data_IF_006860559418
#
_entry.id   IF_006860559418
#
_cell.length_a   1.000
_cell.length_b   1.000
_cell.length_c   1.000
_cell.angle_alpha   90.00
_cell.angle_beta   90.00
_cell.angle_gamma   90.00
#
_symmetry.space_group_name_H-M   'P 1'
#
loop_
_entity.id
_entity.type
_entity.pdbx_description
1 polymer ?
#
# COMPACT_ATOMS: atom_id res chain seq x y z
N UNK A 1 21.02 24.29 4.09
CA UNK A 1 21.62 25.64 3.76
C UNK A 1 22.34 26.28 4.48
N UNK A 2 23.54 26.46 5.14
CA UNK A 2 23.99 27.46 6.10
C UNK A 2 24.93 28.19 5.92
N UNK A 3 24.60 29.27 5.12
CA UNK A 3 26.17 30.14 4.44
C UNK A 3 27.11 30.73 5.41
N UNK A 4 26.84 30.71 6.93
CA UNK A 4 27.92 31.25 7.81
C UNK A 4 28.84 30.32 8.10
N UNK A 5 28.69 28.57 7.78
CA UNK A 5 29.00 27.32 7.89
C UNK A 5 30.04 27.08 6.28
N UNK A 6 30.19 27.65 5.54
CA UNK A 6 30.06 27.11 3.87
C UNK A 6 29.37 26.37 3.52
N UNK A 7 28.40 26.32 3.78
CA UNK A 7 27.53 24.98 3.62
C UNK A 7 26.37 25.50 2.54
N UNK A 8 27.13 26.01 1.04
CA UNK A 8 26.07 25.80 -0.37
C UNK A 8 26.07 24.69 -1.05
N UNK A 9 25.39 24.96 -1.95
CA UNK A 9 25.15 24.00 -2.61
C UNK A 9 26.24 23.38 -3.73
N UNK A 10 26.27 22.17 -3.26
CA UNK A 10 27.82 21.93 -4.36
C UNK A 10 27.50 21.47 -5.90
N UNK A 11 28.95 21.85 -6.97
CA UNK A 11 28.39 21.61 -8.27
C UNK A 11 27.65 20.21 -8.92
N UNK A 12 27.71 19.62 -8.14
CA UNK A 12 27.17 18.23 -8.56
C UNK A 12 25.44 17.86 -8.35
N UNK A 13 25.24 18.77 -7.05
CA UNK A 13 23.68 19.14 -6.95
C UNK A 13 22.83 19.56 -8.23
N UNK A 14 23.85 20.86 -8.85
CA UNK A 14 23.32 21.50 -9.54
C UNK A 14 23.45 20.99 -11.08
N UNK A 15 24.55 20.16 -11.19
CA UNK A 15 24.71 19.10 -12.60
C UNK A 15 23.53 18.18 -12.29
N UNK A 16 23.46 17.28 -11.87
CA UNK A 16 22.96 16.26 -11.59
C UNK A 16 21.26 16.98 -11.68
N UNK A 17 21.08 18.08 -11.25
CA UNK A 17 19.76 18.21 -11.21
C UNK A 17 19.21 18.85 -12.72
N UNK A 18 20.08 19.37 -13.45
CA UNK A 18 19.97 19.61 -14.57
C UNK A 18 19.67 18.42 -15.62
N UNK A 19 20.92 17.35 -15.32
CA UNK A 19 20.96 16.14 -16.08
C UNK A 19 19.50 15.49 -15.78
N UNK A 20 19.16 15.46 -14.72
CA UNK A 20 17.95 15.03 -14.84
C UNK A 20 16.47 15.04 -14.79
N UNK A 21 16.26 16.37 -14.79
CA UNK A 21 15.27 16.78 -15.65
C UNK A 21 15.73 16.85 -17.03
N UNK A 22 16.49 17.24 -17.61
CA UNK A 22 16.07 16.61 -19.45
C UNK A 22 16.41 15.31 -19.52
N UNK A 23 16.84 14.46 -18.72
CA UNK A 23 16.82 12.33 -18.92
C UNK A 23 15.46 12.79 -18.76
N UNK A 24 14.81 13.14 -17.79
CA UNK A 24 12.84 13.23 -17.25
C UNK A 24 12.01 13.27 -19.03
N UNK A 25 12.59 14.68 -19.21
CA UNK A 25 11.64 14.89 -20.60
C UNK A 25 11.96 13.91 -21.87
N UNK A 26 12.92 13.96 -21.63
CA UNK A 26 13.48 12.98 -22.81
C UNK A 26 13.13 11.41 -23.03
N UNK A 27 13.19 10.76 -21.38
CA UNK A 27 12.27 9.86 -21.31
C UNK A 27 11.09 9.59 -21.71
N UNK A 28 10.52 10.81 -21.19
CA UNK A 28 8.88 11.15 -21.21
C UNK A 28 8.38 10.99 -22.34
N UNK A 29 9.12 11.78 -23.67
CA UNK A 29 9.15 11.73 -25.13
C UNK A 29 9.41 10.24 -25.83
N UNK A 30 10.21 9.67 -25.02
CA UNK A 30 10.97 8.22 -25.89
C UNK A 30 9.31 7.01 -25.26
N UNK A 31 8.57 7.57 -23.87
CA UNK A 31 7.90 6.62 -23.25
C UNK A 31 6.75 6.85 -24.56
N UNK A 32 6.47 7.91 -24.92
CA UNK A 32 4.96 8.39 -25.59
C UNK A 32 5.28 7.92 -27.08
N UNK A 33 6.33 8.70 -27.14
CA UNK A 33 6.69 7.67 -28.43
C UNK A 33 6.42 6.13 -28.90
N UNK A 34 7.10 5.67 -27.88
CA UNK A 34 7.16 3.72 -28.22
C UNK A 34 5.77 3.48 -28.06
N UNK A 35 4.95 4.09 -27.36
CA UNK A 35 3.82 3.99 -26.47
C UNK A 35 2.50 3.89 -27.75
N UNK A 36 2.73 5.29 -28.69
CA UNK A 36 2.31 5.27 -30.14
C UNK A 36 2.41 4.65 -31.16
N UNK A 37 3.42 3.76 -30.76
CA UNK A 37 3.74 3.34 -32.20
C UNK A 37 3.38 1.60 -31.97
N UNK A 38 3.61 1.60 -30.56
CA UNK A 38 3.00 -0.50 -30.03
C UNK A 38 1.67 -0.13 -30.12
N UNK A 39 1.27 1.09 -30.28
CA UNK A 39 -0.84 0.90 -30.30
C UNK A 39 -0.74 0.82 -31.46
N UNK A 40 0.07 0.58 -32.42
CA UNK A 40 -0.40 0.46 -34.19
C UNK A 40 0.12 -1.06 -34.68
N UNK A 41 0.97 -1.60 -33.96
CA UNK A 41 1.91 -2.27 -34.09
C UNK A 41 1.99 -4.07 -33.21
N UNK A 42 1.32 -3.82 -32.29
CA UNK A 42 1.36 -4.87 -30.98
C UNK A 42 0.55 -5.96 -30.93
N UNK A 43 -0.62 -5.77 -32.13
CA UNK A 43 -1.84 -7.08 -32.02
C UNK A 43 -1.06 -8.29 -32.05
N UNK A 44 -0.40 -8.75 -32.86
CA UNK A 44 0.44 -10.22 -33.31
C UNK A 44 1.54 -10.90 -32.92
N UNK A 45 2.18 -10.28 -31.78
CA UNK A 45 3.14 -11.02 -31.65
C UNK A 45 3.27 -11.45 -30.31
N UNK A 46 2.79 -10.58 -28.94
CA UNK A 46 3.06 -11.06 -27.40
C UNK A 46 1.25 -11.54 -26.87
N UNK A 47 1.04 -11.50 -28.08
CA UNK A 47 -0.85 -11.98 -27.16
C UNK A 47 -1.66 -12.58 -27.92
N UNK A 48 -0.98 -13.66 -28.72
CA UNK A 48 -1.83 -14.37 -29.65
C UNK A 48 -2.43 -15.43 -28.75
N UNK A 49 -3.84 -15.43 -28.59
CA UNK A 49 -4.98 -16.08 -28.62
C UNK A 49 -5.84 -15.65 -27.47
N UNK A 50 -5.41 -14.50 -26.61
CA UNK A 50 -6.21 -13.46 -25.88
C UNK A 50 -7.17 -12.54 -26.86
N UNK A 51 -8.62 -12.76 -26.68
CA UNK A 51 -9.64 -12.10 -26.95
C UNK A 51 -9.26 -10.65 -26.18
N UNK A 52 -9.60 -10.19 -27.95
CA UNK A 52 -9.83 -8.51 -28.05
C UNK A 52 -10.76 -7.74 -27.83
N UNK A 53 -12.05 -8.42 -27.79
CA UNK A 53 -12.97 -8.08 -27.39
C UNK A 53 -13.05 -7.98 -25.94
N UNK A 54 -13.94 -6.73 -25.18
CA UNK A 54 -13.87 -6.87 -23.54
C UNK A 54 -15.38 -7.81 -23.43
N UNK A 55 -15.42 -8.00 -21.73
CA UNK A 55 -16.65 -8.86 -21.44
C UNK A 55 -17.52 -8.07 -21.79
N UNK A 56 -18.80 -8.25 -21.33
CA UNK A 56 -20.19 -7.25 -21.77
C UNK A 56 -20.17 -6.32 -20.79
N UNK A 57 -20.29 -5.25 -20.96
CA UNK A 57 -20.25 -4.10 -19.95
C UNK A 57 -21.27 -4.61 -18.59
N UNK A 58 -21.04 -4.15 -17.01
CA UNK A 58 -21.54 -4.42 -15.93
C UNK A 58 -23.19 -3.51 -16.04
N UNK A 59 -24.16 -3.85 -16.29
CA UNK A 59 -24.76 -3.03 -16.35
C UNK A 59 -25.42 -3.57 -14.90
N UNK A 60 -26.69 -2.71 -14.46
CA UNK A 60 -27.53 -3.16 -13.47
C UNK A 60 -28.24 -3.98 -13.38
N UNK A 61 -28.55 -4.96 -14.28
CA UNK A 61 -29.39 -6.04 -14.70
C UNK A 61 -28.71 -7.34 -14.56
N UNK A 62 -27.52 -6.95 -15.05
CA UNK A 62 -26.26 -8.23 -15.12
C UNK A 62 -25.63 -8.30 -13.58
N UNK A 63 -25.46 -7.15 -12.93
CA UNK A 63 -25.02 -7.44 -11.42
C UNK A 63 -26.37 -7.56 -10.69
N UNK A 64 -27.22 -7.36 -10.60
CA UNK A 64 -28.34 -7.56 -9.90
C UNK A 64 -28.36 -9.72 -10.14
N UNK A 65 -28.29 -9.76 -11.56
CA UNK A 65 -28.03 -11.41 -11.57
C UNK A 65 -26.95 -11.96 -11.39
N UNK A 66 -26.07 -11.71 -10.66
CA UNK A 66 -24.99 -12.05 -10.35
C UNK A 66 -25.56 -12.73 -8.88
N UNK A 67 -24.77 -14.16 -8.61
CA UNK A 67 -24.92 -14.54 -7.40
C UNK A 67 -24.51 -13.90 -6.43
N UNK A 68 -25.27 -13.73 -5.73
CA UNK A 68 -24.89 -13.33 -3.97
C UNK A 68 -23.60 -13.46 -3.50
N UNK A 69 -23.10 -12.24 -3.05
CA UNK A 69 -21.71 -11.97 -2.52
C UNK A 69 -21.42 -13.26 -1.71
N UNK A 70 -20.16 -13.35 -1.94
CA UNK A 70 -19.67 -15.01 -1.19
C UNK A 70 -19.82 -14.77 0.24
N UNK A 71 -19.66 -15.77 0.89
CA UNK A 71 -18.83 -15.47 2.32
C UNK A 71 -17.54 -14.97 2.58
N UNK A 72 -17.00 -14.80 1.52
CA UNK A 72 -15.31 -13.95 1.86
C UNK A 72 -15.64 -12.56 1.63
N UNK A 73 -16.42 -12.36 0.89
CA UNK A 73 -16.72 -11.07 0.42
C UNK A 73 -17.59 -10.48 1.30
N UNK A 74 -18.07 -10.55 1.82
CA UNK A 74 -18.93 -10.09 2.57
C UNK A 74 -18.25 -9.88 3.87
N UNK A 75 -17.41 -10.73 4.40
CA UNK A 75 -16.46 -10.61 5.28
C UNK A 75 -15.21 -9.42 5.10
N UNK A 76 -15.63 -8.73 3.48
CA UNK A 76 -14.34 -7.76 2.98
C UNK A 76 -15.14 -6.41 4.12
N UNK A 77 -16.78 -6.34 4.12
CA UNK A 77 -17.35 -5.41 4.75
C UNK A 77 -16.58 -4.79 5.88
N UNK A 78 -16.60 -5.62 6.65
CA UNK A 78 -15.96 -5.04 7.93
C UNK A 78 -14.87 -4.69 7.85
N UNK A 79 -13.55 -4.99 6.72
CA UNK A 79 -12.37 -4.07 6.68
C UNK A 79 -12.77 -2.59 6.65
N UNK A 80 -13.63 -2.71 5.78
CA UNK A 80 -14.04 -1.39 4.90
C UNK A 80 -14.50 -0.44 6.08
N UNK A 81 -15.53 -0.71 6.77
CA UNK A 81 -15.98 -0.71 7.71
C UNK A 81 -15.22 0.37 8.96
N UNK A 82 -13.71 -0.95 9.25
CA UNK A 82 -12.83 0.06 10.11
C UNK A 82 -11.73 0.50 9.33
N UNK A 83 -11.54 0.37 8.21
CA UNK A 83 -10.37 1.30 7.43
C UNK A 83 -11.22 3.05 7.41
N UNK A 84 -12.85 3.26 7.37
CA UNK A 84 -13.36 3.81 7.30
C UNK A 84 -13.36 4.82 8.65
N UNK A 85 -13.37 4.31 9.93
CA UNK A 85 -12.98 5.08 10.93
C UNK A 85 -11.98 5.71 11.16
N UNK A 86 -10.68 4.62 10.89
CA UNK A 86 -9.23 4.84 10.93
C UNK A 86 -9.26 5.97 10.28
N UNK A 87 -9.27 5.85 8.61
CA UNK A 87 -9.87 7.65 8.20
C UNK A 87 -10.11 8.78 8.86
N UNK A 88 -11.60 8.22 9.76
CA UNK A 88 -11.68 9.87 10.55
C UNK A 88 -10.72 9.80 11.28
N UNK A 89 -10.11 9.22 12.17
CA UNK A 89 -9.52 9.32 13.38
C UNK A 89 -8.22 10.20 12.65
N UNK A 90 -7.62 9.58 11.30
CA UNK A 90 -6.51 10.19 10.54
C UNK A 90 -6.94 11.58 10.45
N UNK A 91 -8.06 12.21 9.86
CA UNK A 91 -8.61 13.39 9.53
C UNK A 91 -8.16 14.58 10.79
N UNK A 92 -9.29 13.60 11.59
CA UNK A 92 -8.85 14.31 12.98
C UNK A 92 -7.66 14.52 13.57
N UNK A 93 -6.60 13.62 13.62
CA UNK A 93 -5.17 13.73 13.97
C UNK A 93 -4.66 14.51 12.76
N UNK A 94 -4.66 14.95 11.35
CA UNK A 94 -4.21 16.10 10.99
C UNK A 94 -4.92 17.37 11.10
N UNK A 95 -6.14 17.70 11.71
CA UNK A 95 -6.46 18.95 12.64
C UNK A 95 -6.05 19.01 13.71
N UNK A 96 -5.92 17.99 14.28
CA UNK A 96 -5.10 18.39 15.81
C UNK A 96 -3.57 18.57 15.69
N UNK A 97 -3.17 18.13 14.93
CA UNK A 97 -1.93 18.65 14.48
C UNK A 97 -1.66 19.72 13.88
N UNK A 98 -2.37 20.51 13.42
CA UNK A 98 -2.23 21.58 12.45
C UNK A 98 -3.16 23.08 13.82
N UNK A 99 -3.82 22.67 14.38
CA UNK A 99 -4.17 23.28 15.68
C UNK A 99 -3.23 23.77 16.64
N UNK A 100 -2.01 22.88 16.79
CA UNK A 100 -0.94 23.62 17.34
C UNK A 100 -0.40 24.47 16.81
N UNK A 101 0.09 24.91 15.67
CA UNK A 101 0.44 25.82 14.90
C UNK A 101 -0.16 27.14 15.24
N UNK A 102 -1.97 26.51 15.25
CA UNK A 102 -3.07 27.98 14.64
C UNK A 102 -3.93 28.70 15.91
N UNK A 103 -3.56 27.58 17.04
CA UNK A 103 -4.16 28.14 18.23
C UNK A 103 -5.69 27.68 18.01
N UNK A 104 -6.00 26.64 17.17
CA UNK A 104 -7.78 26.58 16.79
C UNK A 104 -8.39 26.12 17.91
N UNK A 105 -7.60 25.05 18.74
CA UNK A 105 -8.47 24.64 20.11
C UNK A 105 -8.72 24.91 20.78
N UNK A 106 -6.98 25.81 21.08
CA UNK A 106 -6.81 26.78 22.32
C UNK A 106 -7.86 28.18 22.27
N UNK A 107 -7.83 28.44 21.09
CA UNK A 107 -9.28 29.49 21.16
C UNK A 107 -10.89 29.07 21.14
N UNK A 108 -10.81 27.40 21.06
CA UNK A 108 -12.08 27.43 21.77
C UNK A 108 -12.42 26.64 23.37
N UNK A 109 -11.14 27.05 24.00
CA UNK A 109 -11.09 26.88 25.27
C UNK A 109 -10.69 25.01 25.64
N UNK A 110 -10.18 24.27 24.94
CA UNK A 110 -9.81 22.86 24.58
C UNK A 110 -8.31 23.09 24.77
N UNK A 111 -7.38 22.51 26.31
CA UNK A 111 -6.24 22.55 25.96
C UNK A 111 -5.79 20.73 25.62
N UNK A 112 -5.55 20.80 23.85
CA UNK A 112 -5.90 19.64 23.50
C UNK A 112 -4.27 19.29 23.45
N UNK A 113 -3.40 19.75 23.40
CA UNK A 113 -1.88 19.88 23.71
C UNK A 113 -1.53 19.47 24.57
N UNK A 114 -2.10 19.06 25.98
CA UNK A 114 -1.77 18.60 27.10
C UNK A 114 -1.36 17.28 27.11
N UNK A 115 -2.99 16.74 26.48
CA UNK A 115 -3.70 15.12 26.43
C UNK A 115 -2.98 14.69 25.07
N UNK A 116 -2.67 15.35 23.61
CA UNK A 116 -2.36 15.07 22.32
C UNK A 116 -1.43 15.84 22.11
N UNK A 117 -0.37 15.65 22.12
CA UNK A 117 0.68 16.49 22.02
C UNK A 117 1.13 16.23 20.60
N UNK A 118 1.86 17.78 19.45
CA UNK A 118 2.03 17.09 18.26
C UNK A 118 2.91 16.62 17.72
N UNK A 119 3.13 15.59 18.56
CA UNK A 119 3.98 14.34 18.47
C UNK A 119 3.27 13.03 18.33
N UNK A 120 2.35 13.13 19.01
CA UNK A 120 1.18 11.70 18.85
C UNK A 120 0.21 12.25 17.83
N UNK A 121 -0.34 13.69 17.31
CA UNK A 121 -1.20 13.82 16.16
C UNK A 121 -0.36 13.62 15.24
N UNK A 122 0.63 13.91 15.09
CA UNK A 122 1.53 14.18 14.04
C UNK A 122 1.75 12.85 13.58
N UNK A 123 1.86 11.41 14.43
CA UNK A 123 2.10 10.14 14.39
C UNK A 123 1.02 9.26 14.24
N UNK A 124 -0.29 9.70 14.68
CA UNK A 124 -1.58 9.12 13.96
C UNK A 124 -1.59 9.80 13.13
N UNK A 125 -1.63 10.88 12.26
CA UNK A 125 -1.74 11.14 11.29
C UNK A 125 -1.01 10.60 9.80
N UNK A 126 0.32 10.13 10.47
CA UNK A 126 1.29 9.65 8.77
C UNK A 126 0.80 7.91 9.37
N UNK A 127 1.26 7.47 10.16
CA UNK A 127 0.78 5.96 10.71
C UNK A 127 -0.34 5.20 10.37
N UNK A 128 -1.63 5.98 10.64
CA UNK A 128 -2.84 5.63 10.56
C UNK A 128 -3.24 5.87 9.12
N UNK A 129 -2.79 6.96 8.18
CA UNK A 129 -3.30 7.11 6.89
C UNK A 129 -2.56 5.86 5.80
N UNK A 130 -1.61 5.37 6.42
CA UNK A 130 -0.70 4.03 5.68
C UNK A 130 -1.55 2.76 5.84
N UNK A 131 -2.11 3.17 7.38
CA UNK A 131 -2.44 1.08 7.59
C UNK A 131 -4.12 1.40 6.91
N UNK A 132 -5.31 2.73 6.65
CA UNK A 132 -5.82 2.37 6.63
C UNK A 132 -6.52 2.27 4.91
N UNK A 133 -5.36 2.60 4.37
CA UNK A 133 -4.82 2.51 2.95
C UNK A 133 -4.96 1.40 2.44
N UNK A 134 -4.02 0.22 2.82
CA UNK A 134 -3.53 -0.94 2.73
C UNK A 134 -4.62 -2.07 3.32
N UNK A 135 -5.52 -1.44 4.64
CA UNK A 135 -7.26 -2.09 5.28
C UNK A 135 -7.81 -2.27 3.71
N UNK A 136 -8.25 -1.56 2.81
CA UNK A 136 -8.96 -0.90 1.97
C UNK A 136 -8.52 -2.18 0.93
N UNK A 137 -7.25 -2.04 0.17
CA UNK A 137 -6.86 -2.54 -0.70
C UNK A 137 -6.73 -4.30 -0.47
N UNK A 138 -6.30 -4.53 0.40
CA UNK A 138 -6.42 -5.78 0.90
C UNK A 138 -7.77 -6.52 1.01
N UNK A 139 -8.72 -5.79 1.16
CA UNK A 139 -10.40 -6.09 1.45
C UNK A 139 -10.34 -6.00 -0.42
N UNK A 140 -10.24 -5.02 -0.97
CA UNK A 140 -10.85 -4.90 -2.56
C UNK A 140 -9.78 -5.96 -3.22
N UNK A 141 -8.80 -6.81 -2.83
CA UNK A 141 -8.00 -7.94 -3.52
C UNK A 141 -8.78 -9.40 -3.15
N UNK A 142 -9.00 -9.09 -1.72
CA UNK A 142 -9.52 -10.64 -1.41
C UNK A 142 -11.42 -10.67 -2.01
N UNK A 143 -12.04 -9.54 -1.86
CA UNK A 143 -13.42 -9.56 -2.30
C UNK A 143 -13.06 -10.23 -4.61
N UNK A 144 -12.06 -9.58 -5.33
CA UNK A 144 -11.83 -9.96 -6.23
C UNK A 144 -11.88 -11.41 -6.77
N UNK A 145 -11.07 -11.93 -5.57
CA UNK A 145 -10.17 -13.57 -5.64
C UNK A 145 -11.78 -14.60 -5.97
N UNK A 146 -13.24 -14.62 -5.61
CA UNK A 146 -13.64 -15.28 -5.94
C UNK A 146 -14.49 -15.09 -7.34
N UNK A 147 -14.14 -13.67 -8.15
CA UNK A 147 -14.34 -13.66 -9.41
C UNK A 147 -13.69 -14.30 -10.43
N UNK A 148 -12.28 -14.36 -9.91
CA UNK A 148 -11.31 -14.81 -10.97
C UNK A 148 -11.12 -16.51 -10.64
N UNK A 149 -11.69 -17.11 -9.51
CA UNK A 149 -11.45 -18.33 -9.39
C UNK A 149 -12.38 -19.03 -8.45
N UNK A 150 -12.90 -19.93 -9.20
CA UNK A 150 -13.80 -20.76 -8.22
C UNK A 150 -13.81 -22.08 -8.31
N UNK A 151 -13.97 -22.64 -7.25
CA UNK A 151 -14.84 -22.89 -6.36
C UNK A 151 -14.27 -21.94 -5.37
N UNK A 152 -14.28 -22.00 -4.23
CA UNK A 152 -13.54 -21.16 -3.16
C UNK A 152 -12.62 -21.96 -2.07
N UNK A 153 -11.94 -21.63 -1.88
CA UNK A 153 -11.01 -23.04 -1.45
C UNK A 153 -11.45 -23.01 0.08
N UNK A 154 -11.57 -24.41 0.92
CA UNK A 154 -12.10 -24.68 2.09
C UNK A 154 -11.39 -23.65 3.36
N UNK A 155 -11.94 -23.40 4.10
CA UNK A 155 -11.59 -22.37 5.52
C UNK A 155 -11.34 -20.88 4.99
N UNK A 156 -11.20 -20.35 3.55
CA UNK A 156 -10.54 -19.18 3.34
C UNK A 156 -11.38 -18.29 4.39
N UNK A 157 -12.66 -17.62 4.80
CA UNK A 157 -13.33 -17.31 5.54
C UNK A 157 -12.95 -17.34 6.97
N UNK A 158 -11.80 -18.23 7.77
CA UNK A 158 -11.05 -18.04 8.84
C UNK A 158 -9.96 -17.62 8.71
N UNK A 159 -9.52 -17.35 7.47
CA UNK A 159 -8.13 -17.23 7.16
C UNK A 159 -8.27 -15.09 7.01
N UNK A 160 -9.20 -14.69 6.42
CA UNK A 160 -9.53 -13.75 6.41
C UNK A 160 -10.05 -13.52 7.44
N UNK A 161 -11.02 -14.08 8.55
CA UNK A 161 -11.49 -13.48 9.57
C UNK A 161 -10.52 -13.35 10.57
N UNK A 162 -9.29 -13.91 10.58
CA UNK A 162 -7.56 -14.04 11.56
C UNK A 162 -7.00 -12.42 10.59
N UNK A 163 -7.16 -12.33 9.44
CA UNK A 163 -6.53 -11.62 9.08
C UNK A 163 -6.98 -9.71 9.66
N UNK A 164 -8.36 -10.06 9.43
CA UNK A 164 -8.91 -9.05 9.97
C UNK A 164 -8.36 -8.20 11.51
N UNK A 165 -8.45 -9.36 12.29
CA UNK A 165 -8.03 -9.47 13.84
C UNK A 165 -7.17 -9.08 13.97
N UNK A 166 -5.94 -9.56 13.26
CA UNK A 166 -5.02 -9.02 13.05
C UNK A 166 -4.32 -7.14 12.90
N UNK A 167 -4.76 -7.17 11.99
CA UNK A 167 -5.17 -5.87 11.74
C UNK A 167 -5.46 -4.93 12.61
N UNK A 168 -7.29 -5.31 13.44
CA UNK A 168 -7.78 -4.35 14.48
C UNK A 168 -6.40 -4.86 15.44
N UNK A 169 -5.77 -5.48 15.74
CA UNK A 169 -4.89 -5.48 16.78
C UNK A 169 -3.74 -4.37 16.72
N UNK A 170 -2.87 -4.75 15.54
CA UNK A 170 -2.15 -3.21 15.07
C UNK A 170 -2.55 -1.90 15.22
N UNK A 171 -3.94 -2.00 14.80
CA UNK A 171 -4.63 -0.31 14.82
C UNK A 171 -4.59 -0.04 16.29
N UNK A 172 -5.17 -0.89 17.43
CA UNK A 172 -5.23 -0.77 18.44
C UNK A 172 -3.74 -0.28 18.80
N UNK A 173 -2.94 -1.52 18.39
CA UNK A 173 -1.37 -0.96 19.56
C UNK A 173 -0.84 0.44 18.94
N UNK A 174 -1.75 0.87 17.39
CA UNK A 174 -0.76 1.91 16.97
C UNK A 174 -1.70 3.44 17.98
N UNK A 175 -2.85 3.25 18.26
CA UNK A 175 -3.49 4.15 19.03
C UNK A 175 -3.19 4.54 19.78
N UNK A 176 -3.29 2.93 20.71
CA UNK A 176 -2.87 3.34 22.22
C UNK A 176 -1.36 3.25 22.76
N UNK A 177 -0.57 2.35 21.57
CA UNK A 177 0.71 2.37 21.95
C UNK A 177 1.68 3.88 21.89
N UNK A 178 1.53 4.75 20.28
CA UNK A 178 2.22 5.99 20.68
C UNK A 178 1.46 6.78 21.81
N UNK A 179 0.96 7.43 22.45
CA UNK A 179 0.66 8.04 23.15
C UNK A 179 1.60 7.14 24.71
N UNK A 180 1.29 6.10 25.02
CA UNK A 180 1.74 5.82 26.06
C UNK A 180 3.07 5.20 26.08
N UNK A 181 3.44 5.49 24.82
CA UNK A 181 5.05 5.76 24.59
C UNK A 181 5.67 7.22 25.05
N UNK A 182 4.89 8.00 24.21
CA UNK A 182 5.30 9.91 24.14
C UNK A 182 5.37 10.02 25.17
N UNK A 183 3.91 9.97 26.03
CA UNK A 183 3.62 10.10 27.65
C UNK A 183 4.97 10.08 28.80
N UNK A 184 5.52 8.72 28.63
CA UNK A 184 6.81 7.76 29.23
C UNK A 184 6.15 7.08 30.38
N UNK A 185 4.73 6.65 30.03
CA UNK A 185 4.06 5.79 30.71
C UNK A 185 4.25 3.86 30.52
N UNK A 186 5.26 4.00 29.81
CA UNK A 186 5.92 2.71 29.11
C UNK A 186 7.48 2.60 29.74
N UNK A 187 7.62 1.90 31.03
CA UNK A 187 8.81 1.71 31.60
C UNK A 187 9.88 1.25 30.68
N UNK A 188 11.22 0.93 30.84
CA UNK A 188 12.35 0.03 30.03
C UNK A 188 12.47 -0.06 29.00
N UNK A 189 12.24 -1.35 28.37
CA UNK A 189 12.48 -1.35 26.50
C UNK A 189 10.99 -1.66 26.68
N UNK A 190 10.25 -1.38 27.37
CA UNK A 190 8.31 -2.07 26.72
C UNK A 190 8.37 -0.72 25.55
N UNK A 191 8.84 0.79 25.73
CA UNK A 191 8.46 1.66 25.03
C UNK A 191 8.91 1.09 23.60
N UNK A 192 9.91 0.61 23.43
CA UNK A 192 9.99 0.12 22.17
C UNK A 192 9.45 -0.66 21.49
N UNK A 193 8.66 -1.84 22.29
CA UNK A 193 7.63 -2.95 21.82
C UNK A 193 6.38 -2.55 21.67
N UNK A 194 5.75 -1.74 22.48
CA UNK A 194 4.41 -1.26 22.72
C UNK A 194 4.67 0.16 22.34
N UNK A 195 5.50 0.73 22.64
CA UNK A 195 5.23 2.53 22.35
C UNK A 195 5.43 3.04 20.78
N UNK A 196 6.34 3.94 21.04
CA UNK A 196 6.77 4.38 19.75
C UNK A 196 8.08 4.18 19.46
N UNK A 197 8.38 4.28 18.28
CA UNK A 197 9.80 3.80 17.50
C UNK A 197 10.47 4.96 17.13
N UNK A 198 10.03 6.04 16.92
CA UNK A 198 10.57 7.43 16.18
C UNK A 198 10.73 7.45 15.02
N UNK A 199 10.93 6.65 14.22
CA UNK A 199 10.70 6.80 13.14
C UNK A 199 10.06 7.25 12.05
N UNK A 200 9.64 8.02 11.42
CA UNK A 200 8.44 8.49 10.91
C UNK A 200 7.84 7.29 9.31
N UNK A 201 6.85 7.37 9.55
CA UNK A 201 6.40 6.05 8.65
C UNK A 201 6.11 4.55 9.43
N UNK A 202 7.39 4.78 10.10
CA UNK A 202 7.67 3.30 10.92
C UNK A 202 7.50 3.62 12.37
N UNK A 203 6.60 3.81 12.86
CA UNK A 203 6.17 4.58 14.26
C UNK A 203 5.86 3.70 15.32
N UNK A 204 4.52 2.76 14.55
CA UNK A 204 4.39 1.69 15.90
C UNK A 204 5.20 0.32 16.40
N UNK A 205 5.19 0.33 17.73
CA UNK A 205 5.73 -0.05 18.38
C UNK A 205 6.33 -1.73 17.78
N UNK A 206 6.92 -2.34 17.90
CA UNK A 206 8.34 -3.38 17.31
C UNK A 206 7.07 -4.59 17.06
N UNK A 207 5.99 -4.70 18.05
CA UNK A 207 5.71 -6.04 18.75
C UNK A 207 4.55 -5.60 17.20
N UNK A 208 3.53 -4.47 17.26
CA UNK A 208 2.96 -4.50 16.36
C UNK A 208 3.16 -4.32 15.04
N UNK A 209 4.95 -4.33 14.92
CA UNK A 209 5.35 -3.68 13.73
C UNK A 209 5.78 -5.77 12.93
N UNK A 210 6.04 -6.79 14.02
CA UNK A 210 5.84 -7.64 13.59
C UNK A 210 4.69 -8.47 13.19
N UNK A 211 3.66 -8.02 13.91
CA UNK A 211 1.92 -8.71 13.78
C UNK A 211 1.97 -7.80 12.49
N UNK A 212 2.08 -6.77 11.93
CA UNK A 212 1.46 -6.01 10.74
C UNK A 212 2.55 -6.85 9.42
N UNK A 213 3.91 -7.68 9.88
CA UNK A 213 4.46 -8.20 8.54
C UNK A 213 3.60 -9.38 8.72
N UNK A 214 3.57 -10.49 9.50
CA UNK A 214 2.57 -11.59 9.89
C UNK A 214 1.71 -11.49 8.86
N UNK A 215 0.75 -10.29 9.54
CA UNK A 215 -0.38 -10.28 8.60
C UNK A 215 -0.36 -9.88 7.03
N UNK A 216 0.67 -8.96 6.66
CA UNK A 216 0.92 -9.09 4.90
C UNK A 216 0.91 -10.98 4.84
N UNK A 217 2.18 -11.81 5.50
CA UNK A 217 1.89 -12.45 4.92
C UNK A 217 0.84 -13.93 5.25
N UNK A 218 0.13 -13.57 6.34
CA UNK A 218 -1.68 -14.20 5.70
C UNK A 218 -2.51 -14.05 4.83
N UNK A 219 -1.96 -12.60 4.39
CA UNK A 219 -2.82 -12.00 3.54
C UNK A 219 -2.21 -12.88 2.00
N UNK A 220 -1.20 -12.54 1.87
CA UNK A 220 -0.09 -13.47 0.81
C UNK A 220 -1.04 -15.32 0.95
N UNK A 221 -0.91 -15.75 1.86
CA UNK A 221 -1.33 -17.10 2.10
C UNK A 221 -2.99 -16.89 1.40
N UNK A 222 -3.68 -16.08 1.94
CA UNK A 222 -4.95 -15.80 1.10
C UNK A 222 -5.24 -15.65 -0.24
N UNK A 223 -4.53 -14.86 -0.79
CA UNK A 223 -4.16 -14.59 -2.07
C UNK A 223 -4.16 -16.04 -2.86
N UNK A 224 -2.25 -16.43 -2.39
CA UNK A 224 -1.92 -17.65 -3.46
C UNK A 224 -3.17 -18.65 -3.16
N UNK A 225 -3.74 -18.76 -2.10
CA UNK A 225 -4.87 -20.15 -1.65
C UNK A 225 -6.40 -19.61 -3.02
N UNK A 226 -6.24 -18.65 -3.27
CA UNK A 226 -7.73 -18.19 -3.92
C UNK A 226 -7.72 -18.21 -5.37
N UNK A 227 -6.01 -18.03 -5.69
CA UNK A 227 -5.63 -18.40 -6.80
C UNK A 227 -5.13 -19.61 -7.66
N UNK A 228 -5.07 -20.44 -6.93
CA UNK A 228 -4.32 -21.25 -6.96
C UNK A 228 -4.93 -22.41 -8.00
N UNK A 229 -5.92 -22.23 -8.19
CA UNK A 229 -6.18 -22.82 -9.30
C UNK A 229 -5.54 -22.80 -11.03
N UNK A 230 -5.57 -21.17 -11.15
CA UNK A 230 -5.00 -20.39 -12.11
C UNK A 230 -3.40 -20.24 -11.69
N UNK A 231 -3.04 -20.43 -10.83
CA UNK A 231 -1.23 -20.41 -10.46
C UNK A 231 -0.84 -21.72 -10.65
N UNK A 232 -1.73 -23.38 -10.89
CA UNK A 232 -1.06 -24.06 -11.36
C UNK A 232 -0.92 -24.62 -12.77
N UNK A 233 -1.82 -23.52 -13.31
CA UNK A 233 -1.44 -23.78 -14.93
C UNK A 233 -0.04 -23.42 -15.49
N UNK A 234 0.56 -22.83 -14.52
CA UNK A 234 2.08 -22.41 -15.10
C UNK A 234 2.10 -21.39 -16.20
N UNK A 235 1.21 -20.38 -16.41
CA UNK A 235 1.25 -19.41 -17.04
C UNK A 235 2.19 -18.12 -16.52
N UNK A 236 2.94 -18.15 -16.79
CA UNK A 236 4.34 -17.29 -15.63
C UNK A 236 3.35 -16.06 -15.76
N UNK A 237 3.52 -15.46 -16.93
CA UNK A 237 3.01 -14.10 -17.25
C UNK A 237 1.57 -13.70 -17.37
N UNK A 238 0.62 -14.24 -16.45
CA UNK A 238 -0.27 -14.00 -16.64
C UNK A 238 -0.56 -12.89 -15.16
N UNK A 239 -2.23 -11.72 -15.72
CA UNK A 239 -2.42 -11.03 -14.18
C UNK A 239 -2.31 -11.78 -13.26
N UNK A 240 -3.09 -12.85 -13.03
CA UNK A 240 -3.04 -13.25 -11.54
C UNK A 240 -1.70 -13.35 -11.10
N UNK A 241 -0.55 -14.08 -12.07
CA UNK A 241 0.65 -14.65 -11.14
C UNK A 241 1.28 -12.85 -10.90
N UNK A 242 0.94 -11.99 -11.82
CA UNK A 242 1.32 -10.65 -11.35
C UNK A 242 1.47 -9.86 -9.96
N UNK A 243 -0.17 -10.15 -9.75
CA UNK A 243 -0.54 -10.08 -8.32
C UNK A 243 0.28 -10.78 -7.10
N UNK A 244 0.46 -12.06 -7.67
CA UNK A 244 1.02 -12.69 -6.31
C UNK A 244 2.12 -12.16 -6.35
N UNK A 245 3.25 -11.73 -7.45
CA UNK A 245 4.61 -11.22 -7.48
C UNK A 245 4.88 -9.29 -7.29
N UNK A 246 3.62 -9.45 -7.13
CA UNK A 246 3.53 -7.65 -6.55
C UNK A 246 3.84 -7.57 -4.72
N UNK A 247 2.70 -8.64 -4.42
CA UNK A 247 3.05 -8.81 -2.91
C UNK A 247 4.00 -9.91 -2.34
N UNK A 248 4.63 -10.56 -2.91
CA UNK A 248 5.92 -10.84 -2.82
C UNK A 248 6.91 -10.09 -2.60
N UNK A 249 7.30 -9.14 -3.78
CA UNK A 249 7.96 -7.73 -3.56
C UNK A 249 7.64 -6.87 -2.32
N UNK A 250 6.12 -6.42 -2.18
CA UNK A 250 5.56 -5.86 -0.89
C UNK A 250 6.56 -6.09 0.37
N UNK A 251 6.26 -7.84 0.59
CA UNK A 251 6.74 -8.21 1.83
C UNK A 251 8.08 -8.59 2.05
N UNK A 252 8.87 -8.52 1.04
CA UNK A 252 10.33 -8.41 0.81
C UNK A 252 10.45 -7.23 0.72
N UNK A 253 9.91 -5.98 0.69
CA UNK A 253 10.32 -4.78 0.91
C UNK A 253 9.92 -4.11 2.47
N UNK A 254 9.19 -4.53 2.77
CA UNK A 254 8.40 -4.10 4.33
C UNK A 254 9.15 -5.04 4.97
N UNK A 255 10.51 -6.12 4.80
CA UNK A 255 11.17 -6.40 5.89
C UNK A 255 12.61 -5.52 6.25
N UNK A 256 12.82 -4.78 5.18
CA UNK A 256 13.56 -3.70 5.11
C UNK A 256 13.37 -3.08 6.58
N UNK A 257 12.15 -2.66 7.02
CA UNK A 257 11.70 -2.02 8.36
C UNK A 257 12.38 -2.52 9.64
N UNK A 258 12.90 -4.02 9.63
CA UNK A 258 13.66 -4.34 10.92
C UNK A 258 14.84 -4.24 10.66
N UNK A 259 15.60 -3.56 9.80
CA UNK A 259 17.46 -3.46 10.16
C UNK A 259 17.54 -1.91 11.05
N UNK A 260 16.85 -0.75 11.21
CA UNK A 260 16.41 0.01 12.07
C UNK A 260 16.10 -0.17 13.54
N UNK A 261 17.66 0.04 14.00
CA UNK A 261 17.47 -0.15 15.81
C UNK A 261 18.41 0.72 16.26
N UNK A 262 18.18 1.27 17.65
CA UNK A 262 18.19 2.15 18.27
C UNK A 262 19.63 2.49 18.51
N UNK A 263 20.41 1.74 18.26
CA UNK A 263 21.81 1.50 17.84
C UNK A 263 22.27 1.83 16.96
N UNK A 264 21.88 1.49 16.07
CA UNK A 264 22.34 1.72 14.45
C UNK A 264 22.51 3.37 13.74
N UNK A 265 23.57 3.29 13.15
CA UNK A 265 23.66 4.82 12.74
C UNK A 265 22.91 5.21 11.86
N UNK A 266 22.24 6.24 12.16
CA UNK A 266 21.11 7.35 11.50
C UNK A 266 21.35 6.79 9.65
N UNK A 267 22.49 6.98 9.20
CA UNK A 267 22.54 7.26 7.67
C UNK A 267 22.25 5.60 6.80
N UNK A 268 22.57 4.60 8.10
CA UNK A 268 21.94 3.36 7.49
C UNK A 268 20.65 3.23 7.53
N UNK A 269 19.84 3.36 9.30
CA UNK A 269 18.44 3.48 9.33
C UNK A 269 17.44 3.87 8.47
N UNK A 270 17.92 5.33 8.24
CA UNK A 270 17.53 5.83 7.00
C UNK A 270 17.44 5.21 5.86
N UNK A 271 18.22 5.10 5.38
CA UNK A 271 18.24 3.99 4.06
C UNK A 271 17.59 3.06 4.14
N UNK A 272 17.60 2.42 5.34
CA UNK A 272 16.36 1.06 5.34
C UNK A 272 15.07 1.58 5.22
N UNK A 273 15.12 2.83 6.03
CA UNK A 273 13.62 3.05 6.27
C UNK A 273 12.99 3.50 5.01
N UNK A 274 13.88 4.24 4.19
CA UNK A 274 13.67 4.52 2.82
C UNK A 274 13.25 3.40 1.75
N UNK A 275 14.02 2.63 1.56
CA UNK A 275 13.83 0.89 1.23
C UNK A 275 12.01 0.79 1.41
N UNK A 276 11.76 1.02 3.25
CA UNK A 276 10.39 0.37 3.45
C UNK A 276 9.48 1.09 2.65
N UNK A 277 9.66 2.92 3.02
CA UNK A 277 8.53 3.68 2.55
C UNK A 277 8.58 3.92 0.80
N UNK A 278 9.30 3.93 -0.23
CA UNK A 278 9.73 4.19 -1.11
C UNK A 278 9.57 3.14 -1.91
N UNK A 279 9.99 2.15 -1.95
CA UNK A 279 10.20 0.73 -2.76
C UNK A 279 8.90 0.37 -2.01
N UNK A 280 8.80 0.01 -0.80
CA UNK A 280 7.27 -0.76 -0.55
C UNK A 280 5.87 0.17 -0.90
N UNK A 281 5.98 1.11 -0.56
CA UNK A 281 4.68 1.97 -0.85
C UNK A 281 4.36 2.49 -2.22
N UNK A 282 5.49 2.89 -3.03
CA UNK A 282 5.84 3.64 -3.85
C UNK A 282 5.73 2.66 -5.21
N UNK A 283 6.81 2.23 -5.63
CA UNK A 283 6.98 0.88 -6.61
C UNK A 283 6.11 -0.58 -6.65
N UNK A 284 6.13 -0.85 -5.47
CA UNK A 284 5.60 -2.36 -4.97
C UNK A 284 3.38 -2.37 -5.47
N UNK A 285 3.39 -1.00 -4.72
CA UNK A 285 2.45 -1.48 -4.08
C UNK A 285 0.98 -0.28 -5.16
N UNK A 286 1.78 0.53 -5.80
CA UNK A 286 1.57 1.29 -7.60
C UNK A 286 1.12 -0.15 -8.38
N UNK A 287 2.22 -0.93 -8.53
CA UNK A 287 2.07 -2.05 -9.54
C UNK A 287 0.74 -2.55 -8.65
N UNK A 288 0.68 -3.14 -7.29
CA UNK A 288 -0.29 -4.07 -7.47
C UNK A 288 -1.93 -3.27 -7.52
N UNK A 289 -1.81 -2.06 -6.53
CA UNK A 289 -3.29 -0.91 -7.34
C UNK A 289 -3.54 -1.34 -8.74
N UNK A 290 -2.63 -0.74 -9.54
CA UNK A 290 -2.84 -0.88 -11.59
C UNK A 290 -3.35 -2.30 -11.14
N UNK A 291 -2.65 -3.35 -10.97
CA UNK A 291 -2.86 -4.96 -11.15
C UNK A 291 -4.78 -4.87 -10.71
N UNK A 292 -5.25 -4.46 -9.37
CA UNK A 292 -6.59 -4.59 -8.99
C UNK A 292 -7.04 -3.60 -9.81
N UNK A 293 -7.21 -2.52 -10.04
CA UNK A 293 -7.66 -1.57 -10.82
C UNK A 293 -7.86 -1.93 -12.07
N UNK A 294 -6.86 -2.41 -13.08
CA UNK A 294 -7.01 -3.24 -14.60
C UNK A 294 -8.14 -4.66 -14.29
N UNK A 295 -8.33 -5.14 -13.61
CA UNK A 295 -9.20 -5.88 -12.92
C UNK A 295 -10.78 -5.76 -12.86
N UNK A 296 -10.77 -4.74 -12.25
CA UNK A 296 -12.03 -3.99 -11.59
C UNK A 296 -12.63 -3.30 -13.33
N UNK A 297 -11.85 -3.30 -14.20
CA UNK A 297 -12.10 -2.33 -15.24
C UNK A 297 -12.42 -3.59 -16.09
N UNK A 298 -11.99 -4.65 -16.52
CA UNK A 298 -11.96 -5.96 -17.29
C UNK A 298 -12.95 -6.54 -16.68
N UNK A 299 -13.42 -6.46 -15.69
CA UNK A 299 -14.46 -7.53 -14.76
C UNK A 299 -15.98 -6.36 -15.41
N UNK A 300 -15.72 -5.54 -15.05
CA UNK A 300 -16.88 -4.43 -15.86
C UNK A 300 -17.18 -3.83 -17.03
N UNK A 301 -16.28 -4.92 -17.44
CA UNK A 301 -16.29 -5.04 -19.22
C UNK A 301 -15.67 -3.19 -19.97
N UNK A 302 -14.83 -2.52 -19.10
CA UNK A 302 -14.63 -1.61 -19.77
C UNK A 302 -13.48 -1.82 -20.58
N UNK A 303 -12.98 -2.67 -20.00
CA UNK A 303 -11.56 -3.07 -21.36
C UNK A 303 -11.40 -4.39 -21.34
N UNK A 304 -10.47 -5.12 -22.17
CA UNK A 304 -10.23 -6.22 -22.77
C UNK A 304 -9.30 -6.70 -22.18
N UNK A 305 -9.07 -8.03 -21.64
CA UNK A 305 -8.28 -8.70 -21.07
C UNK A 305 -6.45 -8.52 -21.43
N UNK A 306 -6.35 -8.32 -22.74
CA UNK A 306 -5.38 -7.55 -23.59
C UNK A 306 -4.61 -6.14 -23.04
N UNK A 307 -5.60 -5.36 -23.32
CA UNK A 307 -5.72 -3.58 -22.78
C UNK A 307 -5.76 -3.78 -21.30
N UNK A 308 -5.82 -4.32 -20.76
CA UNK A 308 -5.87 -4.64 -18.85
C UNK A 308 -4.12 -5.48 -18.73
N UNK A 309 -3.79 -6.33 -19.44
CA UNK A 309 -2.65 -6.95 -19.40
C UNK A 309 -1.41 -5.83 -19.67
N UNK A 310 -1.32 -5.35 -20.58
CA UNK A 310 -0.36 -4.46 -21.21
C UNK A 310 -0.60 -3.25 -20.30
N UNK A 311 -1.05 -2.53 -20.05
CA UNK A 311 -1.03 -1.93 -18.69
C UNK A 311 -0.01 -2.27 -17.79
N UNK A 312 -0.17 -3.58 -16.83
CA UNK A 312 -0.19 -3.82 -15.85
C UNK A 312 1.93 -4.00 -16.41
N UNK A 313 1.77 -4.27 -17.42
CA UNK A 313 2.66 -4.96 -18.04
C UNK A 313 4.06 -3.96 -18.47
N UNK A 314 3.43 -2.61 -19.21
CA UNK A 314 3.86 -0.90 -19.00
C UNK A 314 4.48 -0.41 -17.54
N UNK A 315 3.05 -0.62 -16.84
CA UNK A 315 3.43 -0.63 -15.31
C UNK A 315 5.11 -1.40 -14.49
N UNK A 316 4.71 -2.39 -14.25
CA UNK A 316 5.91 -3.03 -14.16
C UNK A 316 6.94 -2.63 -14.68
N UNK A 317 7.06 -2.56 -15.96
CA UNK A 317 8.31 -2.26 -16.44
C UNK A 317 8.99 -0.54 -16.09
N UNK A 318 7.97 0.26 -15.75
CA UNK A 318 8.12 2.04 -15.59
C UNK A 318 8.30 1.72 -14.36
N UNK A 319 7.35 0.62 -12.94
CA UNK A 319 7.83 0.81 -11.92
C UNK A 319 8.89 0.35 -11.14
N UNK A 320 9.32 -0.61 -12.03
CA UNK A 320 10.44 -1.49 -10.90
C UNK A 320 11.43 -0.88 -11.78
N UNK A 321 11.62 -0.04 -13.04
CA UNK A 321 12.84 0.08 -13.53
C UNK A 321 13.36 1.77 -13.10
N UNK A 322 12.53 2.19 -12.06
CA UNK A 322 12.93 3.50 -11.59
C UNK A 322 13.58 3.28 -10.45
#
# INVERSE_FOLDING_TARGET
YEPDAGNTPTAGIVFWSVIGALVLVLSMGGVFYLYGKLDREAVDVFWEGQSAQAPPMATAELVDGLERPTPTQRATYKFFAVAAVLFLVQVFAGLAAISDFTGAFRSLGIPLETLLPVTVTRAWHSQISVLWIAVCWFAACIWVLPLICRPEPHGQLRWVDSLFWMLVAVAAGTLFGIPLGVHGLLDGESWRWLGLQGWEFVQLGRAFHFLLYAAFCVWLVIVVRGLWPVLRQRKTWSLPNWMVYSIVGMILMFSAGFVARPETSFVIADFWRWCTIHMWVEAFFELFTTIIGAYFMYLMGFVSHLAASRVVYMGAILFLGS
#
